data_IF_197011690492
#
_entry.id   IF_197011690492
#
_cell.length_a   1.000
_cell.length_b   1.000
_cell.length_c   1.000
_cell.angle_alpha   90.00
_cell.angle_beta   90.00
_cell.angle_gamma   90.00
#
_symmetry.space_group_name_H-M   'P 1'
#
loop_
_entity.id
_entity.type
_entity.pdbx_description
1 polymer ?
#
# COMPACT_ATOMS: atom_id res chain seq x y z
N UNK A 1 -3.86 20.60 22.08
CA UNK A 1 -3.30 21.36 20.72
C UNK A 1 -1.39 21.34 20.79
N UNK A 2 -0.65 20.98 19.98
CA UNK A 2 0.65 20.63 20.10
C UNK A 2 1.02 21.57 18.40
N UNK A 3 2.40 22.06 17.88
CA UNK A 3 1.91 22.59 17.16
C UNK A 3 1.26 22.81 15.29
N UNK A 4 -0.50 23.21 15.88
CA UNK A 4 -1.42 23.41 14.94
C UNK A 4 -1.86 22.79 14.31
N UNK A 5 -1.65 20.92 14.55
CA UNK A 5 -2.54 20.27 13.63
C UNK A 5 -3.66 19.84 14.43
N UNK A 6 -4.86 19.95 14.18
CA UNK A 6 -5.70 19.12 15.15
C UNK A 6 -6.54 17.33 14.28
N UNK A 7 -6.18 16.82 15.20
CA UNK A 7 -5.43 15.18 15.37
C UNK A 7 -7.35 14.95 15.88
N UNK A 8 -8.61 14.26 14.86
CA UNK A 8 -9.86 13.79 14.99
C UNK A 8 -9.85 12.67 15.17
N UNK A 9 -10.46 12.20 16.56
CA UNK A 9 -10.36 10.69 16.75
C UNK A 9 -11.80 10.08 16.25
N UNK A 10 -11.39 9.82 15.12
CA UNK A 10 -12.63 8.56 14.51
C UNK A 10 -12.53 6.86 14.40
N UNK A 11 -13.12 6.11 14.49
CA UNK A 11 -12.94 4.78 14.43
C UNK A 11 -12.71 4.25 13.50
N UNK A 12 -11.61 4.70 12.14
CA UNK A 12 -11.16 3.96 10.78
C UNK A 12 -9.75 4.58 11.15
N UNK A 13 -9.08 3.95 10.90
CA UNK A 13 -7.15 4.35 11.10
C UNK A 13 -6.98 5.23 9.77
N UNK A 14 -6.91 6.20 9.44
CA UNK A 14 -6.69 6.75 8.43
C UNK A 14 -5.98 8.40 8.68
N UNK A 15 -4.43 8.18 8.45
CA UNK A 15 -3.50 9.93 8.74
C UNK A 15 -3.22 10.10 7.45
N UNK A 16 -3.65 11.05 6.64
CA UNK A 16 -3.29 11.89 5.72
C UNK A 16 -2.54 13.09 5.63
N UNK A 17 -1.58 13.57 5.05
CA UNK A 17 -1.37 14.70 4.98
C UNK A 17 -2.39 16.00 4.36
N UNK A 18 -2.87 16.73 4.97
CA UNK A 18 -4.20 17.87 5.04
C UNK A 18 -3.93 18.52 3.96
N UNK A 19 -3.19 18.19 3.00
CA UNK A 19 -2.50 19.20 1.85
C UNK A 19 -3.76 18.93 0.81
N UNK A 20 -4.22 17.75 0.33
CA UNK A 20 -5.00 16.91 -0.65
C UNK A 20 -6.02 16.42 -0.13
N UNK A 21 -7.14 16.74 0.61
CA UNK A 21 -8.53 16.02 0.48
C UNK A 21 -9.40 15.81 -0.22
N UNK A 22 -9.30 14.67 -0.35
CA UNK A 22 -10.23 14.00 -1.03
C UNK A 22 -10.24 12.06 -0.27
N UNK A 23 -11.09 11.93 0.67
CA UNK A 23 -10.79 10.59 1.46
C UNK A 23 -11.20 9.38 0.27
N UNK A 24 -10.45 8.97 -0.58
CA UNK A 24 -10.48 7.53 -1.04
C UNK A 24 -10.32 6.39 0.28
N UNK A 25 -11.09 5.60 0.39
CA UNK A 25 -11.26 4.74 1.09
C UNK A 25 -10.08 3.50 0.36
N UNK A 26 -8.90 3.83 0.97
CA UNK A 26 -7.78 3.10 0.29
C UNK A 26 -8.24 1.47 0.74
N UNK A 27 -8.69 0.86 -0.48
CA UNK A 27 -8.41 -0.35 -0.02
C UNK A 27 -7.20 -1.38 -0.10
N UNK A 28 -6.94 -2.16 1.08
CA UNK A 28 -6.07 -2.80 1.37
C UNK A 28 -6.16 -4.60 1.15
N UNK A 29 -5.43 -4.59 0.07
CA UNK A 29 -5.85 -5.95 0.06
C UNK A 29 -4.48 -7.44 0.25
N UNK A 30 -4.49 -7.78 1.45
CA UNK A 30 -2.78 -8.52 2.13
C UNK A 30 -3.06 -10.08 1.07
N UNK A 31 -2.35 -10.36 0.05
CA UNK A 31 -1.96 -11.86 -1.02
C UNK A 31 -1.35 -12.76 -0.52
N UNK A 32 -1.81 -13.49 0.05
CA UNK A 32 -0.70 -14.42 0.67
C UNK A 32 -0.35 -14.99 -0.37
N UNK A 33 1.22 -15.89 -0.04
CA UNK A 33 2.48 -16.22 -1.13
C UNK A 33 2.59 -17.62 -0.58
N UNK A 34 3.03 -18.70 -1.21
CA UNK A 34 3.50 -20.06 -0.49
C UNK A 34 4.71 -19.58 0.43
N UNK A 35 5.17 -18.90 0.20
CA UNK A 35 6.49 -18.76 0.99
C UNK A 35 5.93 -18.15 2.59
N UNK A 36 4.41 -18.05 3.18
CA UNK A 36 3.52 -17.83 4.34
C UNK A 36 4.00 -16.02 4.71
N UNK A 37 4.22 -15.45 3.62
CA UNK A 37 5.00 -13.90 3.63
C UNK A 37 3.46 -14.05 2.78
N UNK A 38 3.11 -12.06 2.75
CA UNK A 38 2.13 -11.65 1.79
C UNK A 38 2.36 -10.57 1.39
N UNK A 39 2.16 -10.44 0.08
CA UNK A 39 2.12 -8.77 -0.73
C UNK A 39 1.10 -8.44 -0.28
N UNK A 40 1.08 -7.25 0.05
CA UNK A 40 0.08 -5.89 -0.10
C UNK A 40 0.10 -4.88 -1.51
N UNK A 41 -1.50 -5.29 -1.90
CA UNK A 41 -2.21 -4.54 -2.89
C UNK A 41 -3.02 -3.27 -2.35
N UNK A 42 -2.02 -2.05 -3.71
CA UNK A 42 -3.38 -0.65 -3.10
C UNK A 42 -3.31 -0.14 -3.87
N UNK A 43 -4.15 0.18 -4.27
CA UNK A 43 -4.57 1.14 -5.59
C UNK A 43 -3.87 0.48 -7.50
N UNK A 44 -4.23 -1.32 -7.03
CA UNK A 44 -4.22 -2.00 -8.07
C UNK A 44 -2.24 -2.12 -8.48
N UNK A 45 -1.37 -1.70 -7.46
CA UNK A 45 -0.39 -2.01 -7.34
C UNK A 45 0.56 -3.15 -6.45
N UNK A 46 1.00 -3.95 -6.23
CA UNK A 46 1.73 -4.89 -5.52
C UNK A 46 3.09 -3.89 -4.51
N UNK A 47 3.04 -4.63 -3.42
CA UNK A 47 4.44 -4.21 -2.75
C UNK A 47 4.78 -5.51 -2.36
N UNK A 48 6.13 -5.58 -1.67
CA UNK A 48 6.90 -6.52 -0.99
C UNK A 48 7.38 -6.02 0.16
N UNK A 49 7.32 -6.86 1.79
CA UNK A 49 8.16 -6.08 2.30
C UNK A 49 9.17 -6.43 2.55
N UNK A 50 10.11 -4.87 2.34
CA UNK A 50 11.97 -5.05 2.73
C UNK A 50 12.30 -4.98 3.93
N UNK A 51 11.97 -3.93 4.67
CA UNK A 51 12.37 -4.06 6.20
C UNK A 51 11.28 -3.43 7.54
N UNK A 52 11.24 -4.02 8.10
CA UNK A 52 9.79 -3.75 9.05
C UNK A 52 8.76 -3.39 8.55
N UNK A 53 8.35 -2.01 8.45
CA UNK A 53 6.79 -0.97 8.01
C UNK A 53 7.24 -0.72 6.33
N UNK A 54 8.81 -1.18 6.24
CA UNK A 54 9.03 -0.74 4.85
C UNK A 54 8.90 -1.61 3.47
N UNK A 55 7.97 -1.04 2.92
CA UNK A 55 7.09 -2.16 1.22
C UNK A 55 7.74 -1.48 0.12
N UNK A 56 8.25 -2.22 -0.91
CA UNK A 56 8.63 -1.61 -1.98
C UNK A 56 7.90 -2.17 -3.35
N UNK A 57 7.52 -1.56 -4.32
CA UNK A 57 6.67 -1.95 -5.28
C UNK A 57 7.30 -3.51 -6.13
N UNK A 58 6.65 -4.29 -5.90
CA UNK A 58 6.97 -5.80 -6.77
C UNK A 58 7.91 -5.54 -7.93
N UNK A 59 7.69 -4.80 -8.69
CA UNK A 59 8.52 -4.27 -9.60
C UNK A 59 10.07 -3.68 -9.98
N UNK A 60 10.30 -3.43 -8.13
CA UNK A 60 11.26 -2.28 -7.83
C UNK A 60 12.50 -3.06 -8.78
N UNK A 61 12.59 -4.41 -8.16
CA UNK A 61 13.98 -5.84 -8.76
C UNK A 61 13.96 -5.79 -10.43
N UNK A 62 12.53 -6.20 -10.99
CA UNK A 62 12.35 -6.38 -12.42
C UNK A 62 12.43 -4.89 -13.18
N UNK A 63 11.77 -3.77 -12.67
CA UNK A 63 11.36 -2.59 -13.88
C UNK A 63 11.78 -1.56 -13.45
N UNK A 64 13.49 -1.45 -12.34
CA UNK A 64 13.57 -0.41 -11.60
C UNK A 64 12.73 0.72 -10.82
N UNK A 65 11.55 0.42 -10.70
CA UNK A 65 10.31 0.73 -10.00
C UNK A 65 10.58 1.45 -8.38
N UNK A 66 10.65 2.69 -8.56
CA UNK A 66 11.01 3.47 -6.85
C UNK A 66 9.60 3.53 -6.16
N UNK A 67 8.58 3.03 -6.58
CA UNK A 67 7.19 3.00 -5.57
C UNK A 67 7.15 2.52 -4.34
N UNK A 68 7.45 2.93 -3.37
CA UNK A 68 7.31 2.58 -1.61
C UNK A 68 6.25 3.21 -1.03
N UNK A 69 5.69 2.36 0.14
CA UNK A 69 4.57 2.74 0.86
C UNK A 69 5.47 2.15 2.45
N UNK A 70 4.72 2.57 3.53
CA UNK A 70 5.07 1.95 5.19
C UNK A 70 3.69 1.52 5.45
N UNK A 71 3.60 0.65 5.35
CA UNK A 71 2.40 -0.35 6.67
C UNK A 71 3.14 -0.89 7.69
N UNK A 72 1.99 -0.42 8.63
CA UNK A 72 1.93 -0.64 10.19
C UNK A 72 0.51 -0.75 10.76
N UNK A 73 0.56 -1.58 11.77
CA UNK A 73 -0.85 -1.45 12.56
C UNK A 73 -1.95 -1.51 11.16
N UNK A 74 -2.20 -2.69 10.34
CA UNK A 74 -2.89 -2.33 9.56
C UNK A 74 -3.31 -0.40 8.69
N UNK A 75 -2.49 0.64 8.82
CA UNK A 75 -2.40 1.57 8.15
C UNK A 75 -1.69 1.81 7.25
N UNK A 76 -1.93 2.14 5.90
CA UNK A 76 -0.88 2.31 4.77
C UNK A 76 -0.56 3.56 4.12
N UNK A 77 0.55 4.21 4.61
CA UNK A 77 1.08 5.43 4.44
C UNK A 77 1.76 5.32 3.10
N UNK A 78 1.33 5.99 1.77
CA UNK A 78 1.66 6.23 0.76
C UNK A 78 3.72 7.62 0.89
N UNK A 79 4.19 6.56 0.28
CA UNK A 79 5.76 7.24 0.56
C UNK A 79 6.16 8.12 -0.68
N UNK A 80 6.03 7.21 -1.57
CA UNK A 80 6.01 7.03 -3.03
C UNK A 80 5.53 6.62 -4.14
N UNK A 81 3.99 7.21 -4.96
CA UNK A 81 3.52 6.12 -5.67
C UNK A 81 3.14 6.67 -6.97
N UNK A 82 5.00 6.98 -7.40
CA UNK A 82 5.21 7.36 -8.56
C UNK A 82 5.73 5.80 -9.85
N UNK A 83 4.58 5.26 -10.15
CA UNK A 83 5.27 3.62 -10.93
C UNK A 83 5.97 4.38 -12.45
N UNK A 84 6.99 3.06 -12.34
CA UNK A 84 7.21 3.88 -14.00
C UNK A 84 6.88 2.57 -15.01
N UNK A 85 5.77 1.96 -14.21
CA UNK A 85 5.09 0.79 -15.10
C UNK A 85 3.69 0.91 -14.86
N UNK A 86 3.02 -0.06 -15.92
CA UNK A 86 1.31 0.20 -15.43
C UNK A 86 1.12 -1.08 -14.66
N UNK A 87 -0.05 -0.77 -13.58
CA UNK A 87 -0.01 -1.74 -12.73
C UNK A 87 -0.33 -3.56 -13.48
N UNK A 88 0.30 -4.31 -12.26
CA UNK A 88 0.01 -5.53 -12.85
C UNK A 88 -1.20 -6.42 -13.07
N UNK A 89 -1.56 -6.84 -13.86
CA UNK A 89 -3.41 -7.44 -13.83
C UNK A 89 -3.16 -8.90 -12.97
N UNK A 90 -4.47 -9.10 -12.11
CA UNK A 90 -4.87 -9.85 -11.61
C UNK A 90 -6.24 -10.50 -11.72
N UNK A 91 -6.15 -11.85 -11.60
CA UNK A 91 -7.36 -12.01 -11.68
C UNK A 91 -8.06 -12.43 -10.03
N UNK A 92 -9.52 -12.28 -9.52
CA UNK A 92 -9.09 -12.67 -8.36
C UNK A 92 -10.54 -14.25 -8.64
N UNK A 93 -10.33 -15.24 -7.77
CA UNK A 93 -10.65 -16.64 -7.70
C UNK A 93 -10.84 -16.68 -6.06
N UNK A 94 -12.09 -17.28 -6.26
CA UNK A 94 -12.10 -17.96 -4.42
C UNK A 94 -11.70 -17.44 -3.35
N UNK A 95 -11.80 -15.91 -3.56
CA UNK A 95 -10.91 -15.28 -2.46
C UNK A 95 -9.17 -15.14 -2.63
N UNK A 96 -8.59 -15.79 -3.52
CA UNK A 96 -7.21 -15.52 -4.33
C UNK A 96 -7.00 -15.01 -5.35
N UNK A 97 -6.04 -14.33 -5.17
CA UNK A 97 -5.19 -13.70 -6.19
C UNK A 97 -4.19 -14.06 -7.02
N UNK A 98 -4.43 -14.36 -8.60
CA UNK A 98 -3.66 -14.40 -9.24
C UNK A 98 -2.92 -13.35 -10.30
N UNK A 99 -1.89 -13.52 -10.08
CA UNK A 99 -0.66 -12.56 -11.23
C UNK A 99 -0.92 -13.04 -12.60
N UNK A 100 -1.36 -12.32 -13.60
CA UNK A 100 -1.05 -13.16 -14.81
C UNK A 100 -0.16 -12.13 -15.65
#
# INVERSE_FOLDING_TARGET
>A
MINGYTYSHMNSVYWYCSSKSQGSNLEIIKIPTPSGKFLLMVDGYTYNQNNGIHWLCSSFKTQKCRARIRYFEDTVLKVNTDHTHPPPKYYHRRGMYFKV
#
